data_IF_000668130528
#
_entry.id   IF_000668130528
#
_cell.length_a   1.000
_cell.length_b   1.000
_cell.length_c   1.000
_cell.angle_alpha   90.00
_cell.angle_beta   90.00
_cell.angle_gamma   90.00
#
_symmetry.space_group_name_H-M   'P 1'
#
loop_
_entity.id
_entity.type
_entity.pdbx_description
1 polymer ?
#
# COMPACT_ATOMS: atom_id res chain seq x y z
N UNK A 1 12.55 0.88 20.89
CA UNK A 1 11.93 -0.19 20.23
C UNK A 1 13.23 -0.41 19.21
N UNK A 2 14.13 -1.73 19.38
CA UNK A 2 15.05 -2.24 18.89
C UNK A 2 15.06 -1.88 17.40
N UNK A 3 16.07 -1.70 16.73
CA UNK A 3 15.72 -1.77 15.14
C UNK A 3 16.22 -3.18 14.46
N UNK A 4 15.01 -3.66 13.78
CA UNK A 4 14.95 -4.86 12.99
C UNK A 4 16.34 -4.86 12.07
N UNK A 5 16.76 -6.48 12.29
CA UNK A 5 17.59 -6.95 11.74
C UNK A 5 17.80 -7.24 10.39
N UNK A 6 18.71 -7.39 10.13
CA UNK A 6 18.70 -7.23 8.00
C UNK A 6 17.71 -8.40 7.71
N UNK A 7 18.07 -9.48 8.65
CA UNK A 7 16.98 -11.15 8.04
C UNK A 7 15.15 -10.36 8.29
N UNK A 8 15.40 -9.62 9.66
CA UNK A 8 13.72 -9.37 9.69
C UNK A 8 13.21 -8.53 8.58
N UNK A 9 14.14 -7.43 8.28
CA UNK A 9 13.82 -6.68 7.19
C UNK A 9 13.09 -7.49 6.24
N UNK A 10 13.95 -8.16 5.56
CA UNK A 10 13.94 -9.08 4.24
C UNK A 10 12.13 -9.62 4.56
N UNK A 11 12.03 -10.03 5.23
CA UNK A 11 10.84 -10.87 5.75
C UNK A 11 9.88 -9.85 5.88
N UNK A 12 10.02 -8.49 6.35
CA UNK A 12 8.96 -7.77 6.31
C UNK A 12 8.76 -7.51 4.84
N UNK A 13 9.37 -6.96 4.10
CA UNK A 13 9.48 -6.52 2.52
C UNK A 13 9.17 -7.61 1.56
N UNK A 14 9.37 -8.82 2.12
CA UNK A 14 8.83 -10.04 1.33
C UNK A 14 7.32 -10.11 1.93
N UNK A 15 7.02 -9.89 2.96
CA UNK A 15 5.22 -9.90 3.35
C UNK A 15 5.12 -8.92 2.58
N UNK A 16 5.10 -7.58 2.61
CA UNK A 16 4.72 -6.87 1.75
C UNK A 16 4.46 -6.48 0.36
N UNK A 17 5.42 -7.09 -0.21
CA UNK A 17 5.27 -7.18 -1.66
C UNK A 17 4.78 -8.29 -1.93
N UNK A 18 4.63 -9.89 -0.84
CA UNK A 18 3.30 -10.73 -1.56
C UNK A 18 2.04 -9.88 -1.19
N UNK A 19 1.78 -8.99 -0.42
CA UNK A 19 0.35 -8.69 0.18
C UNK A 19 0.09 -7.62 -1.17
N UNK A 20 1.24 -6.73 -1.69
CA UNK A 20 0.93 -5.42 -2.68
C UNK A 20 0.60 -6.02 -3.61
N UNK A 21 1.32 -7.57 -4.24
CA UNK A 21 0.81 -8.19 -5.52
C UNK A 21 -1.02 -8.60 -5.31
N UNK A 22 -1.04 -9.31 -4.41
CA UNK A 22 -2.40 -9.95 -4.31
C UNK A 22 -3.54 -8.95 -4.52
N UNK A 23 -3.22 -7.42 -3.96
CA UNK A 23 -4.28 -6.23 -4.37
C UNK A 23 -3.82 -6.11 -5.62
N UNK A 24 -2.75 -5.79 -6.30
CA UNK A 24 -2.97 -5.65 -7.31
C UNK A 24 -3.46 -6.83 -8.64
N UNK A 25 -3.51 -7.85 -8.25
CA UNK A 25 -4.07 -9.20 -9.01
C UNK A 25 -5.54 -8.70 -8.71
N UNK A 26 -6.02 -8.47 -7.32
CA UNK A 26 -7.45 -8.25 -7.02
C UNK A 26 -8.17 -7.09 -7.40
N UNK A 27 -7.70 -6.13 -8.61
CA UNK A 27 -7.98 -4.97 -8.25
C UNK A 27 -8.30 -3.80 -6.91
N UNK A 28 -7.29 -4.36 -6.05
CA UNK A 28 -7.34 -3.27 -4.82
C UNK A 28 -8.58 -4.33 -3.69
N UNK A 29 -9.05 -5.10 -3.59
CA UNK A 29 -9.67 -5.83 -3.16
C UNK A 29 -9.09 -6.88 -1.76
N UNK A 30 -9.29 -5.73 -0.94
CA UNK A 30 -8.70 -5.65 0.63
C UNK A 30 -8.97 -7.21 1.10
N UNK A 31 -10.08 -7.27 0.93
CA UNK A 31 -10.82 -8.61 1.49
C UNK A 31 -10.44 -9.83 1.04
N UNK A 32 -10.07 -10.03 0.14
CA UNK A 32 -9.29 -11.08 -0.51
C UNK A 32 -8.05 -11.54 0.21
N UNK A 33 -7.18 -10.21 0.48
CA UNK A 33 -5.96 -10.05 0.47
C UNK A 33 -5.24 -10.47 1.92
N UNK A 34 -7.04 -10.61 2.80
CA UNK A 34 -6.53 -10.46 4.52
C UNK A 34 -5.52 -11.63 4.78
N UNK A 35 -5.42 -12.58 4.84
CA UNK A 35 -4.55 -13.65 5.21
C UNK A 35 -3.11 -13.25 4.69
N UNK A 36 -2.66 -12.39 3.93
CA UNK A 36 -1.36 -12.01 3.00
C UNK A 36 -1.14 -10.30 4.20
N UNK A 37 -2.45 -9.36 4.69
CA UNK A 37 -2.59 -8.49 5.22
C UNK A 37 -2.01 -8.92 6.59
N UNK A 38 -2.40 -9.86 7.41
CA UNK A 38 -2.10 -10.50 8.54
C UNK A 38 -0.35 -10.54 8.78
N UNK A 39 -0.26 -11.75 7.45
CA UNK A 39 1.33 -12.02 7.37
C UNK A 39 2.21 -10.32 7.81
N UNK A 40 2.05 -9.72 6.63
CA UNK A 40 2.48 -8.58 6.79
C UNK A 40 2.48 -7.49 8.13
N UNK A 41 1.48 -7.16 8.74
CA UNK A 41 1.34 -6.68 9.74
C UNK A 41 2.08 -7.76 11.58
N UNK A 42 2.31 -8.58 11.52
CA UNK A 42 2.72 -9.60 12.15
C UNK A 42 4.30 -9.56 11.60
N UNK A 43 4.99 -9.21 10.63
CA UNK A 43 6.15 -9.32 9.96
C UNK A 43 6.71 -8.09 10.22
N UNK A 44 6.75 -6.72 10.28
CA UNK A 44 6.69 -5.40 10.31
C UNK A 44 6.61 -5.12 11.13
N UNK A 45 7.47 -3.75 11.44
CA UNK A 45 6.92 -2.65 12.63
C UNK A 45 5.60 -1.75 12.22
N UNK A 46 5.05 -1.45 13.32
CA UNK A 46 4.37 -0.29 13.28
C UNK A 46 4.24 0.86 12.14
N UNK A 47 5.24 1.39 12.55
CA UNK A 47 5.88 2.81 11.99
C UNK A 47 6.14 2.35 10.33
N UNK A 48 6.64 0.87 10.08
CA UNK A 48 6.89 0.53 8.75
C UNK A 48 5.76 0.50 8.06
N UNK A 49 4.77 -0.18 7.94
CA UNK A 49 2.92 -1.11 7.99
C UNK A 49 2.55 0.76 7.35
N UNK A 50 2.49 1.61 8.84
CA UNK A 50 1.89 3.18 8.04
C UNK A 50 2.36 3.74 7.11
N UNK A 51 3.93 3.80 6.78
CA UNK A 51 4.91 4.39 5.65
C UNK A 51 4.65 3.27 4.45
N UNK A 52 4.36 2.26 4.60
CA UNK A 52 4.04 1.45 3.35
C UNK A 52 2.82 1.42 2.53
N UNK A 53 1.76 1.59 3.80
CA UNK A 53 0.36 1.59 3.57
C UNK A 53 0.56 3.31 2.59
N UNK A 54 0.32 4.46 2.95
CA UNK A 54 0.55 5.79 2.60
C UNK A 54 1.43 5.85 1.25
N UNK A 55 2.66 4.88 1.27
CA UNK A 55 3.56 5.32 -0.26
C UNK A 55 2.75 4.22 -1.12
N UNK A 56 1.46 3.52 -0.86
CA UNK A 56 1.20 2.89 -1.90
C UNK A 56 0.27 3.07 -2.63
N UNK A 57 -0.74 4.10 -1.99
CA UNK A 57 -1.84 5.15 -2.03
C UNK A 57 -1.07 6.11 -2.58
N UNK A 58 0.06 6.47 -2.55
CA UNK A 58 0.69 8.09 -3.56
C UNK A 58 0.76 6.99 -4.42
N UNK A 59 1.67 5.99 -5.32
CA UNK A 59 1.89 5.67 -6.40
C UNK A 59 0.70 5.00 -7.20
N UNK A 60 -0.22 4.62 -6.52
CA UNK A 60 -1.93 4.05 -6.91
C UNK A 60 -2.53 5.40 -7.27
N UNK A 61 -2.38 6.53 -7.02
CA UNK A 61 -2.71 7.94 -7.04
C UNK A 61 -1.75 8.10 -8.02
N UNK A 62 -0.59 8.36 -8.35
CA UNK A 62 0.23 8.35 -9.51
C UNK A 62 -0.08 8.17 -10.49
N UNK A 63 -0.19 6.40 -10.31
CA UNK A 63 -0.08 5.71 -11.78
C UNK A 63 -1.05 6.60 -12.37
N UNK A 64 -2.88 6.47 -11.50
CA UNK A 64 -4.09 6.95 -12.25
C UNK A 64 -3.82 8.69 -13.01
N UNK A 65 -3.14 9.24 -12.03
CA UNK A 65 -2.62 10.92 -12.70
C UNK A 65 -2.22 10.94 -14.04
N UNK A 66 -0.27 9.60 -13.61
CA UNK A 66 -0.02 9.53 -15.04
C UNK A 66 -1.02 8.98 -16.12
N UNK A 67 -1.80 7.77 -16.20
CA UNK A 67 -2.60 7.73 -16.78
C UNK A 67 -3.87 8.37 -17.43
N UNK A 68 -3.65 9.64 -16.63
CA UNK A 68 -4.58 10.93 -17.32
C UNK A 68 -5.78 10.99 -17.24
N UNK A 69 -6.62 9.44 -15.75
CA UNK A 69 -7.85 9.35 -15.58
C UNK A 69 -8.07 10.46 -14.22
N UNK A 70 -7.33 11.24 -14.04
CA UNK A 70 -7.69 12.80 -13.36
C UNK A 70 -8.10 13.64 -13.81
N UNK A 71 -9.47 13.41 -13.55
CA UNK A 71 -10.43 15.13 -13.69
C UNK A 71 -10.24 15.63 -12.73
N UNK A 72 -10.42 17.15 -13.13
CA UNK A 72 -10.31 18.28 -12.21
C UNK A 72 -11.80 18.10 -11.82
N UNK A 73 -11.98 17.92 -10.34
CA UNK A 73 -13.23 18.29 -9.92
C UNK A 73 -14.04 19.66 -10.54
N UNK A 74 -14.85 19.76 -11.16
CA UNK A 74 -15.29 21.13 -11.30
C UNK A 74 -15.78 21.72 -10.21
N UNK A 75 -14.41 22.92 -10.28
CA UNK A 75 -14.76 24.15 -9.61
C UNK A 75 -16.38 24.45 -9.08
N UNK A 76 -16.37 24.50 -7.82
CA UNK A 76 -17.95 25.30 -7.15
C UNK A 76 -17.79 26.93 -7.49
N UNK A 77 -18.40 26.76 -8.89
CA UNK A 77 -18.45 28.68 -8.84
C UNK A 77 -19.78 28.37 -9.01
N UNK A 78 -20.91 29.12 -8.57
CA UNK A 78 -21.77 29.22 -8.81
C UNK A 78 -22.83 29.70 -7.52
N UNK A 79 -22.49 30.73 -6.69
CA UNK A 79 -23.99 31.04 -6.02
C UNK A 79 -23.36 32.68 -5.09
#
# INVERSE_FOLDING_TARGET
MAAPSMKERQVCWGARDLYWRCLDDNAEDAARCKQLRSSFEASCPQQWIKYFDKRRDYLKFKEKFEAGEFQPSQSTENS
#
